data_IF_751007326510
#
_entry.id   IF_751007326510
#
_cell.length_a   1.000
_cell.length_b   1.000
_cell.length_c   1.000
_cell.angle_alpha   90.00
_cell.angle_beta   90.00
_cell.angle_gamma   90.00
#
_symmetry.space_group_name_H-M   'P 1'
#
loop_
_entity.id
_entity.type
_entity.pdbx_description
1 polymer ?
#
# COMPACT_ATOMS: atom_id res chain seq x y z
N UNK A 1 -9.11 15.27 36.99
CA UNK A 1 -9.75 15.40 35.43
C UNK A 1 -8.79 14.93 34.85
N UNK A 2 -9.76 14.07 33.52
CA UNK A 2 -8.85 12.47 33.07
C UNK A 2 -7.54 12.28 32.01
N UNK A 3 -7.25 11.51 32.34
CA UNK A 3 -6.31 10.51 31.48
C UNK A 3 -6.56 10.39 30.32
N UNK A 4 -5.73 10.42 29.04
CA UNK A 4 -5.98 10.04 27.87
C UNK A 4 -4.95 9.20 27.78
N UNK A 5 -5.16 8.23 27.56
CA UNK A 5 -5.43 6.48 27.25
C UNK A 5 -4.24 6.51 26.22
N UNK A 6 -2.80 6.87 26.13
CA UNK A 6 -1.95 6.22 24.74
C UNK A 6 -2.48 4.85 24.42
N UNK A 7 -3.29 4.33 23.54
CA UNK A 7 -3.17 3.36 23.42
C UNK A 7 -2.20 3.10 22.74
N UNK A 8 -1.28 1.89 22.37
CA UNK A 8 -0.07 1.85 21.88
C UNK A 8 -0.61 1.56 20.20
N UNK A 9 -0.71 2.56 19.39
CA UNK A 9 -0.57 2.06 17.90
C UNK A 9 0.80 1.67 17.79
N UNK A 10 1.14 0.78 17.06
CA UNK A 10 2.38 0.64 16.37
C UNK A 10 2.59 1.81 15.61
N UNK A 11 3.47 2.44 16.17
CA UNK A 11 3.73 4.04 15.04
C UNK A 11 4.54 3.59 13.62
N UNK A 12 3.47 3.13 12.80
CA UNK A 12 3.51 2.78 11.58
C UNK A 12 4.79 3.52 10.76
N UNK A 13 5.70 2.41 10.48
CA UNK A 13 6.97 2.88 9.75
C UNK A 13 7.37 4.04 8.90
N UNK A 14 7.59 4.93 9.02
CA UNK A 14 8.56 5.88 8.60
C UNK A 14 8.41 6.07 6.92
N UNK A 15 7.48 5.97 6.07
CA UNK A 15 8.04 5.78 4.93
C UNK A 15 8.34 7.01 3.98
N UNK A 16 9.80 7.05 3.49
CA UNK A 16 10.55 7.98 3.44
C UNK A 16 10.21 8.80 1.77
N UNK A 17 9.93 7.79 1.05
CA UNK A 17 9.51 7.58 -0.51
C UNK A 17 8.10 8.56 -0.65
N UNK A 18 7.17 8.83 -1.61
CA UNK A 18 6.83 8.63 -2.53
C UNK A 18 6.05 9.22 -3.69
N UNK A 19 4.84 9.06 -4.52
CA UNK A 19 4.50 9.51 -5.44
C UNK A 19 2.96 9.25 -5.43
N UNK A 20 2.55 10.17 -6.42
CA UNK A 20 1.04 9.34 -7.26
C UNK A 20 1.41 8.52 -8.35
N UNK A 21 0.46 7.48 -8.71
CA UNK A 21 0.51 6.91 -9.85
C UNK A 21 -0.18 6.96 -10.79
N UNK A 22 -0.98 8.20 -10.74
CA UNK A 22 -1.89 8.66 -11.65
C UNK A 22 -2.35 9.97 -11.94
N UNK A 23 -2.14 10.71 -12.87
CA UNK A 23 -2.83 11.99 -13.09
C UNK A 23 -3.98 12.50 -12.17
N UNK A 24 -4.94 12.07 -11.66
CA UNK A 24 -6.25 12.61 -10.91
C UNK A 24 -5.68 12.38 -9.51
N UNK A 25 -4.31 11.97 -8.85
CA UNK A 25 -3.43 12.40 -7.90
C UNK A 25 -4.91 11.07 -6.70
N UNK A 26 -5.06 9.92 -7.31
CA UNK A 26 -6.13 9.49 -6.55
C UNK A 26 -5.54 7.93 -6.23
N UNK A 27 -4.30 7.75 -6.71
CA UNK A 27 -3.58 6.32 -6.25
C UNK A 27 -2.05 6.80 -5.93
N UNK A 28 -1.91 7.05 -4.23
CA UNK A 28 -0.96 7.22 -3.79
C UNK A 28 -0.04 6.40 -3.34
N UNK A 29 0.96 6.31 -3.79
CA UNK A 29 2.24 5.12 -3.14
C UNK A 29 3.44 5.79 -2.00
N UNK A 30 3.09 5.29 -0.87
CA UNK A 30 4.38 5.26 -0.04
C UNK A 30 5.33 4.29 -0.30
N UNK A 31 6.33 4.52 0.09
CA UNK A 31 7.55 3.45 0.28
C UNK A 31 8.45 3.62 0.81
N UNK A 32 9.29 2.39 1.76
CA UNK A 32 10.82 2.78 2.22
C UNK A 32 11.50 1.03 2.00
N UNK A 33 12.45 1.25 2.27
CA UNK A 33 13.22 -0.08 2.98
C UNK A 33 14.27 -0.29 3.82
N UNK A 34 14.17 -1.25 4.38
CA UNK A 34 15.34 -1.16 5.37
C UNK A 34 16.42 -1.93 4.45
N UNK A 35 17.98 -2.52 5.63
CA UNK A 35 18.98 -2.62 5.54
C UNK A 35 19.27 -3.79 4.86
N UNK A 36 18.00 -4.83 5.08
CA UNK A 36 17.91 -6.23 4.35
C UNK A 36 17.67 -6.18 3.43
N UNK A 37 17.31 -5.00 3.14
CA UNK A 37 16.63 -5.15 1.30
C UNK A 37 15.13 -5.69 1.29
N UNK A 38 14.17 -5.89 2.34
CA UNK A 38 12.58 -5.38 2.46
C UNK A 38 12.35 -4.21 2.53
N UNK A 39 11.60 -3.89 1.39
CA UNK A 39 10.51 -2.82 0.80
C UNK A 39 9.55 -2.92 1.58
N UNK A 40 8.77 -2.29 2.01
CA UNK A 40 7.55 -2.11 2.78
C UNK A 40 6.49 -0.89 1.65
N UNK A 41 5.48 -1.50 1.14
CA UNK A 41 4.80 -0.19 0.55
C UNK A 41 3.46 -0.01 1.35
N UNK A 42 2.72 1.00 0.86
CA UNK A 42 1.76 1.47 1.02
C UNK A 42 1.22 2.30 0.57
N UNK A 43 0.02 1.21 -0.47
CA UNK A 43 -0.47 2.15 -1.58
C UNK A 43 -2.40 2.26 -0.88
N UNK A 44 -2.12 4.31 -1.11
CA UNK A 44 -3.55 4.66 -0.57
C UNK A 44 -4.69 5.12 -1.91
N UNK A 45 -5.69 4.52 -2.03
CA UNK A 45 -6.84 4.72 -3.04
C UNK A 45 -8.20 5.07 -2.59
N UNK A 46 -8.94 6.50 -3.28
CA UNK A 46 -9.39 5.93 -3.06
C UNK A 46 -11.22 5.25 -4.02
N UNK A 47 -11.68 4.14 -3.87
CA UNK A 47 -11.75 3.02 -4.72
C UNK A 47 -12.32 2.04 -3.40
N UNK A 48 -14.35 1.69 -4.27
CA UNK A 48 -14.83 0.21 -3.72
C UNK A 48 -14.26 -0.79 -3.91
N UNK A 49 -13.27 -0.50 -5.45
CA UNK A 49 -13.22 -2.13 -5.81
C UNK A 49 -11.87 -2.69 -5.11
N UNK A 50 -10.61 -4.04 -6.01
CA UNK A 50 -10.01 -4.04 -5.69
C UNK A 50 -8.71 -2.98 -6.56
N UNK A 51 -7.84 -3.29 -6.10
CA UNK A 51 -6.21 -2.44 -6.72
C UNK A 51 -5.48 -3.51 -6.98
N UNK A 52 -4.65 -3.51 -7.98
CA UNK A 52 -3.34 -3.80 -8.12
C UNK A 52 -2.50 -2.99 -8.50
N UNK A 53 -0.98 -3.41 -8.31
CA UNK A 53 0.31 -2.71 -8.51
C UNK A 53 1.11 -3.72 -8.69
N UNK A 54 2.50 -3.55 -9.27
CA UNK A 54 3.41 -4.07 -9.50
C UNK A 54 4.59 -4.17 -9.81
N UNK A 55 5.49 -4.84 -9.71
CA UNK A 55 6.98 -4.50 -10.72
C UNK A 55 7.30 -5.03 -12.05
N UNK A 56 7.69 -3.94 -13.11
CA UNK A 56 7.91 -5.18 -13.59
C UNK A 56 9.23 -3.88 -14.98
N UNK A 57 10.03 -4.61 -15.58
CA UNK A 57 11.60 -4.12 -16.26
C UNK A 57 11.03 -3.08 -17.03
N UNK A 58 9.82 -2.89 -17.50
CA UNK A 58 9.17 -1.98 -18.76
C UNK A 58 7.92 -1.42 -18.64
N UNK A 59 7.28 -1.63 -17.46
CA UNK A 59 5.96 -1.11 -16.83
C UNK A 59 4.70 -1.58 -17.44
N UNK A 60 5.25 -3.63 -18.28
CA UNK A 60 4.03 -4.46 -18.51
C UNK A 60 3.50 -4.69 -17.36
N UNK A 61 2.44 -5.46 -18.16
CA UNK A 61 1.40 -6.08 -17.34
C UNK A 61 2.08 -8.02 -16.99
N UNK A 62 2.59 -8.47 -18.19
CA UNK A 62 2.88 -9.87 -18.37
C UNK A 62 4.44 -9.63 -18.21
N UNK A 63 4.46 -10.47 -16.79
CA UNK A 63 6.02 -11.35 -16.34
C UNK A 63 5.79 -10.24 -15.06
N UNK A 64 5.15 -9.53 -14.51
CA UNK A 64 5.26 -8.66 -13.71
C UNK A 64 5.28 -9.13 -11.84
N UNK A 65 6.04 -9.08 -11.12
CA UNK A 65 5.11 -9.14 -9.73
C UNK A 65 4.17 -8.80 -9.45
N UNK A 66 3.04 -9.50 -9.45
CA UNK A 66 1.96 -8.14 -8.90
C UNK A 66 1.27 -8.42 -7.29
N UNK A 67 1.33 -7.30 -7.17
CA UNK A 67 0.14 -7.41 -5.45
C UNK A 67 -1.29 -7.19 -5.75
N UNK A 68 -2.22 -7.84 -5.43
CA UNK A 68 -3.51 -7.56 -5.34
C UNK A 68 -4.35 -6.82 -4.45
N UNK A 69 -5.02 -6.48 -3.92
CA UNK A 69 -5.67 -6.13 -2.64
C UNK A 69 -7.11 -5.32 -2.27
N UNK A 70 -7.88 -5.14 -1.62
CA UNK A 70 -9.12 -4.73 -1.50
C UNK A 70 -9.60 -4.58 0.15
N UNK A 71 -10.99 -4.77 -0.27
CA UNK A 71 -12.27 -4.95 0.60
C UNK A 71 -13.60 -5.24 0.03
N UNK A 72 -13.38 -6.47 0.30
CA UNK A 72 -15.26 -7.29 0.12
C UNK A 72 -15.67 -6.71 0.52
N UNK A 73 -17.54 -6.62 -0.14
CA UNK A 73 -18.82 -6.24 0.42
C UNK A 73 -18.56 -5.77 2.00
N UNK A 74 -18.37 -7.32 2.59
CA UNK A 74 -18.54 -7.42 3.95
C UNK A 74 -17.59 -6.89 4.78
N UNK A 75 -16.62 -6.28 4.09
CA UNK A 75 -15.91 -5.22 4.82
C UNK A 75 -14.51 -5.87 5.24
N UNK A 76 -14.53 -7.76 4.72
CA UNK A 76 -12.98 -8.16 4.89
C UNK A 76 -11.81 -7.81 3.88
N UNK A 77 -10.79 -7.51 4.71
CA UNK A 77 -9.58 -7.54 3.77
C UNK A 77 -9.31 -9.00 2.44
N UNK A 78 -8.64 -8.60 1.58
CA UNK A 78 -8.19 -9.73 0.98
C UNK A 78 -6.79 -8.92 0.39
N UNK A 79 -5.97 -10.01 0.21
CA UNK A 79 -4.42 -9.66 -0.92
C UNK A 79 -4.08 -11.04 -1.43
N UNK A 80 -3.33 -10.56 -2.66
CA UNK A 80 -2.91 -12.36 -2.98
C UNK A 80 -1.67 -11.16 -3.71
N UNK A 81 -0.82 -12.10 -4.23
CA UNK A 81 0.73 -12.19 -4.81
C UNK A 81 0.66 -12.84 -5.93
N UNK A 82 0.96 -12.89 -7.11
CA UNK A 82 0.85 -13.07 -8.40
C UNK A 82 2.31 -13.32 -9.16
#
# INVERSE_FOLDING_TARGET
>A
FLPCCFSGQPIAPLLHFSTFLDPSNMVYLHWDHDKQEMMIFELQTHTTGGVAFGFSPRGELSGSDIVIGGVFPNGSIYFSVS
#
